data_IF_717288224304
#
_entry.id   IF_717288224304
#
_cell.length_a   1.000
_cell.length_b   1.000
_cell.length_c   1.000
_cell.angle_alpha   90.00
_cell.angle_beta   90.00
_cell.angle_gamma   90.00
#
_symmetry.space_group_name_H-M   'P 1'
#
loop_
_entity.id
_entity.type
_entity.pdbx_description
1 polymer ?
#
# COMPACT_ATOMS: atom_id res chain seq x y z
N UNK A 1 -8.67 -0.89 0.23
CA UNK A 1 -7.24 -0.51 -1.01
C UNK A 1 -7.18 0.85 -0.15
N UNK A 2 -5.97 1.26 0.41
CA UNK A 2 -5.41 2.29 0.53
C UNK A 2 -4.24 2.92 -0.50
N UNK A 3 -4.90 3.92 -0.98
CA UNK A 3 -4.33 4.47 -1.99
C UNK A 3 -3.49 5.59 -2.01
N UNK A 4 -2.06 5.57 -2.22
CA UNK A 4 -0.88 6.59 -2.20
C UNK A 4 -0.94 7.40 -3.48
N UNK A 5 -2.07 7.10 -4.28
CA UNK A 5 -2.11 8.22 -5.60
C UNK A 5 -1.14 7.65 -6.81
N UNK A 6 -1.82 6.31 -6.51
CA UNK A 6 -1.51 4.91 -7.63
C UNK A 6 -2.64 4.93 -9.04
N UNK A 7 -2.41 5.34 -10.30
CA UNK A 7 -2.88 5.32 -11.24
C UNK A 7 -3.52 3.70 -11.40
N UNK A 8 -3.20 3.09 -10.66
CA UNK A 8 -3.34 1.41 -10.98
C UNK A 8 -4.42 1.15 -9.65
N UNK A 9 -4.65 1.71 -8.36
CA UNK A 9 -5.29 1.86 -7.49
C UNK A 9 -7.00 1.43 -7.78
N UNK A 10 -7.53 1.88 -8.33
CA UNK A 10 -9.06 1.70 -8.76
C UNK A 10 -8.76 0.25 -9.88
N UNK A 11 -7.73 0.25 -10.36
CA UNK A 11 -7.36 -1.56 -11.70
C UNK A 11 -7.47 -2.30 -10.33
N UNK A 12 -6.51 -2.42 -9.26
CA UNK A 12 -6.44 -3.56 -8.32
C UNK A 12 -7.97 -3.76 -7.09
N UNK A 13 -8.57 -2.83 -7.03
CA UNK A 13 -10.28 -2.86 -6.74
C UNK A 13 -10.83 -3.07 -7.52
N UNK A 14 -10.67 -2.99 -8.79
CA UNK A 14 -11.79 -3.82 -9.46
C UNK A 14 -11.58 -5.67 -9.96
N UNK A 15 -9.93 -5.99 -9.77
CA UNK A 15 -9.63 -6.91 -9.64
C UNK A 15 -10.12 -7.66 -8.33
N UNK A 16 -9.83 -7.33 -7.47
CA UNK A 16 -10.46 -7.93 -6.19
C UNK A 16 -12.23 -7.87 -6.33
N UNK A 17 -12.44 -7.17 -6.66
CA UNK A 17 -14.39 -7.39 -7.20
C UNK A 17 -14.64 -8.42 -8.12
N UNK A 18 -13.86 -8.51 -8.72
CA UNK A 18 -13.76 -9.84 -10.29
C UNK A 18 -13.61 -10.93 -9.44
N UNK A 19 -12.74 -11.32 -8.55
CA UNK A 19 -12.50 -12.14 -6.99
C UNK A 19 -13.80 -12.44 -6.59
N UNK A 20 -15.11 -11.85 -6.66
CA UNK A 20 -15.59 -11.92 -5.34
C UNK A 20 -15.93 -11.16 -4.36
N UNK A 21 -15.05 -10.74 -4.59
CA UNK A 21 -15.00 -9.87 -3.05
C UNK A 21 -15.18 -8.46 -2.98
N UNK A 22 -15.96 -7.71 -1.68
CA UNK A 22 -16.24 -6.50 -1.67
C UNK A 22 -14.96 -6.12 -1.73
N UNK A 23 -14.41 -4.29 -2.02
CA UNK A 23 -13.23 -4.00 -1.81
C UNK A 23 -13.72 -2.54 -2.22
N UNK A 24 -13.05 -1.26 -1.10
CA UNK A 24 -13.32 0.08 -1.50
C UNK A 24 -11.38 0.47 -1.31
N UNK A 25 -11.56 1.83 -1.68
CA UNK A 25 -10.50 2.74 -2.05
C UNK A 25 -10.90 3.75 -0.62
N UNK A 26 -9.90 3.87 -0.05
CA UNK A 26 -9.86 5.02 1.26
C UNK A 26 -8.08 5.39 1.02
N UNK A 27 -8.21 7.10 1.44
CA UNK A 27 -6.84 7.95 1.11
C UNK A 27 -5.98 7.21 2.14
N UNK A 28 -4.41 7.57 2.04
CA UNK A 28 -3.85 6.95 2.66
C UNK A 28 -3.31 7.29 4.44
N UNK A 29 -4.12 8.18 4.20
CA UNK A 29 -3.99 9.28 5.33
C UNK A 29 -5.29 8.63 6.76
N UNK A 30 -5.61 7.22 6.38
CA UNK A 30 -6.65 6.74 6.91
C UNK A 30 -6.18 6.03 8.39
N UNK A 31 -6.63 6.27 9.80
CA UNK A 31 -6.16 5.73 10.73
C UNK A 31 -5.87 4.45 10.62
N UNK A 32 -5.90 3.93 12.03
CA UNK A 32 -5.77 2.72 12.47
C UNK A 32 -7.20 2.98 13.21
N UNK A 33 -7.66 3.62 13.72
CA UNK A 33 -8.82 3.40 14.59
C UNK A 33 -10.25 3.49 13.36
N UNK A 34 -9.50 3.97 12.25
CA UNK A 34 -10.56 4.08 10.55
C UNK A 34 -10.43 2.80 10.16
N UNK A 35 -9.71 2.19 10.44
CA UNK A 35 -9.40 0.60 9.48
C UNK A 35 -9.88 -0.39 10.30
N UNK A 36 -9.66 -0.66 11.66
CA UNK A 36 -10.17 -0.88 12.87
C UNK A 36 -12.05 -1.63 12.67
N UNK A 37 -12.56 0.69 12.23
CA UNK A 37 -13.97 0.41 12.51
C UNK A 37 -14.51 -0.11 11.49
N UNK A 38 -14.06 -0.22 10.16
CA UNK A 38 -14.02 -0.64 9.04
C UNK A 38 -14.30 -2.42 8.89
N UNK A 39 -14.00 -2.93 10.10
CA UNK A 39 -13.59 -4.83 10.37
C UNK A 39 -13.15 -5.27 8.81
N UNK A 40 -11.99 -5.11 7.86
CA UNK A 40 -11.80 -5.76 7.02
C UNK A 40 -11.01 -6.83 7.03
N UNK A 41 -11.23 -7.69 5.41
CA UNK A 41 -10.96 -9.26 5.69
C UNK A 41 -9.26 -8.49 5.11
N UNK A 42 -8.99 -7.90 4.91
CA UNK A 42 -7.18 -7.74 4.26
C UNK A 42 -7.30 -6.14 3.83
N UNK A 43 -6.13 -5.87 3.65
CA UNK A 43 -5.58 -4.65 3.45
C UNK A 43 -4.87 -4.57 2.35
N UNK A 44 -4.85 -3.68 1.31
CA UNK A 44 -4.06 -3.30 -0.02
C UNK A 44 -3.28 -2.32 0.09
N UNK A 45 -2.36 -2.00 -0.07
CA UNK A 45 -1.45 -0.96 0.19
C UNK A 45 -1.04 -0.36 -1.50
N UNK A 46 -1.46 0.45 -2.11
CA UNK A 46 -1.06 0.78 -3.54
C UNK A 46 0.50 1.30 -3.81
N UNK A 47 0.24 1.12 -5.07
CA UNK A 47 1.62 1.93 -5.55
C UNK A 47 1.50 3.26 -5.66
N UNK A 48 2.77 4.01 -5.59
CA UNK A 48 2.32 5.48 -5.78
C UNK A 48 3.24 5.96 -6.79
N UNK A 49 3.30 7.52 -6.92
CA UNK A 49 4.22 7.85 -8.33
C UNK A 49 5.59 8.55 -7.77
N UNK A 50 5.32 8.78 -5.94
CA UNK A 50 6.36 9.39 -5.25
C UNK A 50 7.71 8.40 -4.75
N UNK A 51 8.48 9.13 -4.86
CA UNK A 51 10.01 8.17 -3.95
C UNK A 51 9.30 8.51 -2.40
N UNK A 52 9.91 7.13 -1.16
CA UNK A 52 9.28 7.17 -0.39
C UNK A 52 9.92 8.08 0.98
N UNK A 53 11.10 8.36 0.34
CA UNK A 53 12.19 9.58 0.43
C UNK A 53 12.04 11.30 0.63
N UNK A 54 11.11 11.57 -0.56
CA UNK A 54 10.54 12.93 -0.25
C UNK A 54 10.34 13.61 0.86
N UNK A 55 10.40 14.49 1.30
CA UNK A 55 10.24 15.06 2.57
C UNK A 55 8.98 15.31 2.35
N UNK A 56 8.12 14.85 3.04
CA UNK A 56 6.54 15.08 2.80
C UNK A 56 5.89 13.86 2.05
N UNK A 57 6.54 12.78 2.06
CA UNK A 57 5.92 11.58 1.09
C UNK A 57 4.86 11.20 1.89
N UNK A 58 3.79 10.51 1.42
CA UNK A 58 2.17 10.48 2.22
C UNK A 58 2.85 9.21 3.57
N UNK A 59 2.65 9.80 4.40
CA UNK A 59 2.79 9.23 5.53
C UNK A 59 1.61 7.93 6.27
N UNK A 60 1.72 6.87 6.18
CA UNK A 60 0.49 5.79 6.35
C UNK A 60 1.19 5.79 8.02
N UNK A 61 -0.23 5.28 9.01
CA UNK A 61 -0.01 4.96 10.10
C UNK A 61 0.18 3.64 10.08
N UNK A 62 1.64 3.69 11.20
CA UNK A 62 2.49 1.99 10.89
C UNK A 62 1.17 1.27 12.02
N UNK A 63 0.91 1.69 13.01
CA UNK A 63 -0.21 1.08 13.90
C UNK A 63 -1.40 0.22 13.26
N UNK A 64 -1.60 0.52 11.94
CA UNK A 64 -2.56 -0.59 11.45
C UNK A 64 -2.34 -1.85 11.44
N UNK A 65 -0.61 -2.00 11.39
CA UNK A 65 0.58 -3.52 11.13
C UNK A 65 0.11 -3.94 12.47
N UNK A 66 -0.40 -3.40 13.46
CA UNK A 66 -0.48 -3.50 14.87
C UNK A 66 -1.94 -4.67 15.33
N UNK A 67 -3.06 -4.62 14.08
CA UNK A 67 -3.94 -4.60 14.11
C UNK A 67 -4.76 -6.47 13.56
N UNK A 68 -3.43 -6.96 13.57
CA UNK A 68 -3.59 -8.28 12.76
C UNK A 68 -4.34 -8.51 11.96
N UNK A 69 -4.45 -7.76 11.45
CA UNK A 69 -5.21 -7.95 9.52
C UNK A 69 -4.08 -8.02 8.61
N UNK A 70 -4.54 -9.19 8.04
CA UNK A 70 -3.47 -9.35 6.41
C UNK A 70 -3.10 -8.33 5.66
N UNK A 71 -2.00 -8.17 6.00
CA UNK A 71 -1.77 -6.95 4.58
C UNK A 71 -0.69 -6.93 3.29
N UNK A 72 -1.20 -6.62 2.35
CA UNK A 72 0.03 -6.62 1.21
C UNK A 72 0.11 -5.29 0.54
N UNK A 73 1.90 -5.41 0.38
CA UNK A 73 1.93 -4.03 -0.45
C UNK A 73 2.57 -4.41 -1.63
N UNK A 74 2.17 -3.35 -2.55
CA UNK A 74 2.73 -3.61 -4.19
C UNK A 74 3.29 -2.22 -4.31
N UNK A 75 4.36 -2.37 -4.79
CA UNK A 75 5.52 -1.63 -5.14
C UNK A 75 5.83 -0.34 -4.08
N UNK A 76 5.28 0.80 -3.88
CA UNK A 76 5.30 1.83 -2.98
C UNK A 76 4.75 1.23 -1.96
N UNK A 77 3.69 1.02 -1.75
CA UNK A 77 2.73 0.22 -0.78
C UNK A 77 3.63 -0.75 0.04
N UNK A 78 4.88 -1.44 -0.74
CA UNK A 78 5.98 -2.73 0.10
C UNK A 78 7.21 -2.15 0.50
N UNK A 79 7.53 -0.66 -0.04
CA UNK A 79 8.45 0.40 0.51
C UNK A 79 8.10 0.74 1.98
N UNK A 80 6.44 1.24 1.75
CA UNK A 80 6.07 1.66 2.88
C UNK A 80 5.90 0.81 4.38
N UNK A 81 5.72 -0.30 4.08
CA UNK A 81 5.65 -1.32 4.91
C UNK A 81 6.72 -2.37 5.52
N UNK A 82 7.74 -2.18 4.39
CA UNK A 82 9.62 -2.70 4.33
C UNK A 82 9.68 -1.61 5.94
N UNK A 83 9.70 -0.32 5.62
CA UNK A 83 10.26 0.63 6.65
C UNK A 83 9.46 1.05 7.68
N UNK A 84 7.76 0.86 7.88
CA UNK A 84 7.33 0.86 9.36
C UNK A 84 7.69 -0.44 9.99
N UNK A 85 8.04 -1.91 9.31
CA UNK A 85 8.18 -2.65 10.19
C UNK A 85 9.98 -3.12 10.29
N UNK A 86 10.60 -1.52 10.38
CA UNK A 86 12.06 -1.79 10.55
C UNK A 86 12.88 -2.20 9.83
N UNK A 87 12.89 -2.24 8.57
CA UNK A 87 13.21 -2.74 7.37
C UNK A 87 14.11 -1.32 6.47
N UNK A 88 14.61 -2.02 6.12
CA UNK A 88 15.95 -0.71 5.32
C UNK A 88 15.45 -1.25 3.85
N UNK A 89 14.77 0.43 3.40
CA UNK A 89 14.49 0.46 1.47
C UNK A 89 15.68 1.00 0.97
N UNK A 90 16.63 0.52 0.18
CA UNK A 90 17.31 1.53 -0.80
C UNK A 90 17.06 2.31 -1.68
N UNK A 91 17.96 3.73 -1.79
CA UNK A 91 17.62 4.21 -3.10
C UNK A 91 18.66 4.46 -4.04
N UNK A 92 18.27 3.80 -4.79
CA UNK A 92 19.42 3.08 -6.24
C UNK A 92 19.05 4.76 -7.48
N UNK A 93 18.13 5.60 -7.70
CA UNK A 93 18.25 6.75 -8.32
C UNK A 93 17.47 6.48 -9.36
N UNK A 94 17.01 4.98 -9.99
CA UNK A 94 16.39 4.51 -11.37
C UNK A 94 15.54 4.03 -10.56
N UNK A 95 14.15 4.52 -11.77
CA UNK A 95 12.86 3.74 -11.60
C UNK A 95 12.51 2.89 -12.59
N UNK A 96 12.17 1.75 -12.65
CA UNK A 96 12.19 0.57 -12.98
C UNK A 96 10.66 0.20 -13.57
N UNK A 97 10.15 0.21 -14.42
CA UNK A 97 8.87 -0.19 -14.96
C UNK A 97 8.85 -1.58 -16.41
N UNK A 98 8.56 -2.68 -16.17
CA UNK A 98 9.15 -3.52 -17.38
C UNK A 98 8.89 -4.62 -16.64
N UNK A 99 8.27 -5.83 -17.89
CA UNK A 99 8.44 -7.27 -17.63
C UNK A 99 9.74 -7.82 -16.86
N UNK A 100 9.86 -8.50 -15.85
CA UNK A 100 11.24 -8.80 -15.86
C UNK A 100 10.33 -10.14 -15.54
N UNK A 101 11.68 -11.48 -15.43
CA UNK A 101 11.50 -12.96 -14.11
C UNK A 101 12.04 -12.40 -12.89
N UNK A 102 10.91 -12.73 -11.96
CA UNK A 102 11.42 -12.70 -10.58
C UNK A 102 12.28 -14.07 -10.51
N UNK A 103 13.87 -14.10 -9.80
CA UNK A 103 14.22 -15.73 -9.18
C UNK A 103 13.76 -16.02 -8.25
#
# INVERSE_FOLDING_TARGET
MVDFGAQYAQLIARRVREAGVYSELVPHTISAAEVQARNPLGIVLSGGPSSVYEEGAPAFDASVFDLGIPVLGICYGFQVMARALGGTVGNTGDREYGATHAE
#
